data_IF_686336340967
#
_entry.id   IF_686336340967
#
_cell.length_a   1.000
_cell.length_b   1.000
_cell.length_c   1.000
_cell.angle_alpha   90.00
_cell.angle_beta   90.00
_cell.angle_gamma   90.00
#
_symmetry.space_group_name_H-M   'P 1'
#
loop_
_entity.id
_entity.type
_entity.pdbx_description
1 polymer ?
#
# COMPACT_ATOMS: atom_id res chain seq x y z
N UNK A 1 -11.05 -11.52 -9.25
CA UNK A 1 -11.06 -10.82 -8.36
C UNK A 1 -11.17 -9.27 -8.59
N UNK A 2 -13.08 -9.13 -8.26
CA UNK A 2 -12.82 -7.30 -8.76
C UNK A 2 -12.73 -6.77 -7.78
N UNK A 3 -12.02 -5.35 -8.03
CA UNK A 3 -11.52 -4.58 -6.67
C UNK A 3 -12.84 -3.72 -6.23
N UNK A 4 -13.13 -3.83 -5.48
CA UNK A 4 -14.13 -3.16 -4.66
C UNK A 4 -14.09 -1.69 -4.58
N UNK A 5 -14.36 -0.71 -5.23
CA UNK A 5 -14.04 0.81 -5.03
C UNK A 5 -14.10 1.21 -3.33
N UNK A 6 -15.12 0.52 -2.58
CA UNK A 6 -15.15 0.99 -1.10
C UNK A 6 -13.91 0.57 -0.44
N UNK A 7 -13.58 -0.52 -0.63
CA UNK A 7 -12.33 -1.29 0.38
C UNK A 7 -10.41 -0.76 -0.03
N UNK A 8 -10.07 0.34 0.43
CA UNK A 8 -8.89 0.00 0.10
C UNK A 8 -8.05 -0.59 0.91
N UNK A 9 -8.88 -1.31 2.05
CA UNK A 9 -7.93 -2.63 2.52
C UNK A 9 -7.72 -3.59 1.76
N UNK A 10 -8.36 -3.88 0.87
CA UNK A 10 -8.06 -4.70 -0.19
C UNK A 10 -7.17 -4.61 -1.72
N UNK A 11 -7.03 -3.38 -1.85
CA UNK A 11 -5.93 -2.77 -2.61
C UNK A 11 -4.75 -3.28 -1.87
N UNK A 12 -3.82 -4.01 -3.14
CA UNK A 12 -2.51 -4.17 -2.50
C UNK A 12 -1.44 -2.83 -3.05
N UNK A 13 -1.91 -2.39 -3.73
CA UNK A 13 -1.20 -1.08 -4.10
C UNK A 13 -1.00 0.30 -3.55
N UNK A 14 -2.17 0.73 -2.28
CA UNK A 14 -2.34 1.53 -1.71
C UNK A 14 -1.48 0.81 -0.54
N UNK A 15 -1.23 -0.03 -0.12
CA UNK A 15 0.07 -0.46 0.95
C UNK A 15 1.33 0.30 0.52
N UNK A 16 1.63 -0.21 -1.03
CA UNK A 16 2.91 0.15 -1.72
C UNK A 16 3.20 1.36 -1.73
N UNK A 17 1.80 2.17 -2.21
CA UNK A 17 1.81 3.79 -2.10
C UNK A 17 2.12 4.33 -0.66
N UNK A 18 1.71 4.19 0.02
CA UNK A 18 2.02 3.99 1.70
C UNK A 18 3.22 3.86 2.20
N UNK A 19 4.08 2.90 1.49
CA UNK A 19 4.95 2.68 1.72
C UNK A 19 5.99 4.00 1.30
N UNK A 20 5.69 4.14 0.22
CA UNK A 20 6.32 4.98 -0.14
C UNK A 20 6.58 6.86 -0.02
N UNK A 21 4.96 7.32 0.16
CA UNK A 21 4.84 8.06 1.36
C UNK A 21 5.11 8.46 2.15
N UNK A 22 5.42 7.18 3.04
CA UNK A 22 6.37 7.26 4.88
C UNK A 22 7.96 7.82 3.88
N UNK A 23 8.09 7.34 3.05
CA UNK A 23 9.84 7.89 2.83
C UNK A 23 10.42 9.20 2.04
N UNK A 24 8.49 9.31 1.33
CA UNK A 24 8.57 11.08 1.10
C UNK A 24 8.82 11.77 2.42
N UNK A 25 7.85 11.33 3.38
CA UNK A 25 7.39 12.37 4.81
C UNK A 25 8.85 12.08 5.55
N UNK A 26 9.80 10.95 5.68
CA UNK A 26 11.27 11.27 6.06
C UNK A 26 11.77 11.70 5.89
N UNK A 27 11.69 12.40 3.75
CA UNK A 27 12.99 12.74 3.71
C UNK A 27 12.55 14.40 3.51
N UNK A 28 10.98 14.59 3.71
CA UNK A 28 10.99 16.45 4.02
C UNK A 28 11.26 17.22 2.36
N UNK A 29 11.32 16.53 1.11
CA UNK A 29 11.77 17.26 0.17
C UNK A 29 11.14 18.37 0.00
N UNK A 30 12.03 19.75 -0.53
CA UNK A 30 11.96 21.46 -0.61
C UNK A 30 11.53 21.26 -1.96
N UNK A 31 11.58 20.58 -2.69
CA UNK A 31 10.94 20.61 -4.24
C UNK A 31 11.00 19.89 -5.22
N UNK A 32 9.99 20.26 -6.10
CA UNK A 32 9.39 18.86 -7.22
C UNK A 32 10.42 18.02 -7.37
N UNK A 33 11.53 18.45 -8.10
CA UNK A 33 12.40 17.47 -8.09
C UNK A 33 12.98 16.79 -7.69
N UNK A 34 13.18 17.30 -6.38
CA UNK A 34 13.35 16.47 -5.02
C UNK A 34 12.27 15.35 -4.60
N UNK A 35 11.46 15.73 -4.85
CA UNK A 35 9.93 14.47 -4.57
C UNK A 35 9.99 13.77 -5.36
N UNK A 36 10.04 14.14 -6.64
CA UNK A 36 10.15 12.98 -7.95
C UNK A 36 11.59 12.14 -8.04
N UNK A 37 12.38 12.40 -7.57
CA UNK A 37 13.62 11.33 -7.42
C UNK A 37 13.58 10.61 -5.84
N UNK A 38 13.03 10.85 -5.02
CA UNK A 38 12.43 10.11 -3.54
C UNK A 38 11.72 9.46 -3.67
N UNK A 39 10.35 9.84 -4.77
CA UNK A 39 9.07 8.80 -5.31
C UNK A 39 9.37 7.64 -5.97
N UNK A 40 10.81 7.78 -7.18
CA UNK A 40 11.28 7.23 -8.01
C UNK A 40 11.92 5.92 -6.87
N UNK A 41 13.14 6.50 -6.13
CA UNK A 41 13.70 5.63 -5.50
C UNK A 41 13.32 4.62 -4.20
N UNK A 42 12.09 5.38 -3.78
CA UNK A 42 11.22 4.63 -2.67
C UNK A 42 10.74 3.76 -2.99
N UNK A 43 10.19 3.71 -4.68
CA UNK A 43 9.54 2.81 -5.35
C UNK A 43 10.30 1.36 -5.59
N UNK A 44 11.34 1.99 -6.21
CA UNK A 44 12.56 0.71 -6.22
C UNK A 44 13.31 -0.01 -5.22
N UNK A 45 13.16 0.55 -4.09
CA UNK A 45 13.65 -0.18 -2.95
C UNK A 45 12.49 -0.88 -2.35
N UNK A 46 10.99 -0.85 -2.74
CA UNK A 46 10.13 -2.16 -2.25
C UNK A 46 10.95 -3.32 -2.77
N UNK A 47 11.18 -4.33 -1.84
CA UNK A 47 11.43 -5.65 -2.54
C UNK A 47 10.25 -6.53 -2.51
N UNK A 48 10.95 -7.56 -3.84
CA UNK A 48 9.73 -8.41 -4.29
C UNK A 48 9.33 -9.16 -3.23
N UNK A 49 9.66 -9.31 -1.73
CA UNK A 49 9.37 -9.72 -0.56
C UNK A 49 8.00 -9.29 0.05
N UNK A 50 8.65 -8.24 -0.11
CA UNK A 50 6.92 -6.96 0.44
C UNK A 50 5.68 -7.27 -0.04
N UNK A 51 6.34 -7.00 -1.99
CA UNK A 51 4.99 -7.52 -2.61
C UNK A 51 4.11 -8.91 -2.61
N UNK A 52 4.99 -9.87 -2.59
CA UNK A 52 5.00 -11.41 -2.06
C UNK A 52 3.95 -11.29 -0.90
N UNK A 53 4.39 -10.99 0.35
CA UNK A 53 3.98 -10.85 1.48
C UNK A 53 2.44 -10.54 1.35
N UNK A 54 2.59 -8.98 0.56
CA UNK A 54 0.94 -8.84 0.54
C UNK A 54 -0.07 -9.32 0.16
N UNK A 55 0.32 -9.92 -1.31
CA UNK A 55 -0.58 -10.96 -2.19
C UNK A 55 -0.75 -12.22 -0.91
N UNK A 56 0.03 -12.68 -0.53
CA UNK A 56 -0.13 -13.84 0.71
C UNK A 56 -1.30 -13.33 1.81
N UNK A 57 -1.09 -12.22 2.11
CA UNK A 57 -2.26 -11.69 3.37
C UNK A 57 -3.41 -11.40 2.73
N UNK A 58 -3.43 -11.24 1.39
CA UNK A 58 -4.88 -10.87 1.22
C UNK A 58 -6.20 -12.24 1.31
N UNK A 59 -6.19 -13.73 1.25
CA UNK A 59 -6.60 -14.30 1.92
C UNK A 59 -7.66 -13.69 3.22
N UNK A 60 -6.32 -13.39 3.99
CA UNK A 60 -6.89 -13.26 5.71
C UNK A 60 -7.58 -11.94 5.54
N UNK A 61 -6.92 -10.73 4.60
CA UNK A 61 -7.91 -9.79 4.67
C UNK A 61 -9.30 -9.44 4.08
N UNK A 62 -9.86 -10.79 3.27
CA UNK A 62 -10.81 -10.77 2.55
C UNK A 62 -11.74 -11.11 3.47
N UNK A 63 -11.32 -12.99 4.29
CA UNK A 63 -11.63 -13.17 5.47
C UNK A 63 -12.30 -11.87 6.13
N UNK A 64 -11.32 -10.98 6.89
CA UNK A 64 -11.52 -9.76 7.87
C UNK A 64 -12.96 -9.25 7.02
N UNK A 65 -12.69 -8.55 5.96
CA UNK A 65 -14.17 -7.96 5.43
C UNK A 65 -15.41 -8.55 5.42
N UNK A 66 -15.65 -9.85 5.11
CA UNK A 66 -16.67 -10.67 5.32
C UNK A 66 -17.18 -10.65 6.63
N UNK A 67 -16.29 -11.00 7.54
CA UNK A 67 -16.71 -11.11 9.13
C UNK A 67 -16.78 -9.54 9.38
N UNK A 68 -16.47 -8.85 9.23
CA UNK A 68 -16.79 -7.21 9.16
C UNK A 68 -17.95 -7.43 8.26
N UNK A 69 -19.07 -7.78 7.76
CA UNK A 69 -19.92 -7.69 7.03
C UNK A 69 -19.68 -6.43 5.79
N UNK A 70 -18.35 -6.36 5.51
CA UNK A 70 -18.26 -4.83 4.51
C UNK A 70 -17.77 -3.90 5.28
N UNK A 71 -18.00 -3.93 6.22
CA UNK A 71 -17.55 -2.67 7.19
C UNK A 71 -16.03 -2.51 6.98
N UNK A 72 -14.75 -1.32 7.09
CA UNK A 72 -13.50 -0.65 7.33
C UNK A 72 -12.79 -2.64 8.35
N UNK A 73 -11.70 -2.56 7.90
CA UNK A 73 -10.79 -3.41 8.73
C UNK A 73 -9.98 -2.60 9.41
N UNK A 74 -8.73 -3.32 10.06
CA UNK A 74 -7.54 -2.66 10.59
C UNK A 74 -6.37 -2.74 9.57
N UNK A 75 -6.43 -2.91 8.46
CA UNK A 75 -5.73 -3.31 7.39
C UNK A 75 -5.21 -1.99 6.81
#
# INVERSE_FOLDING_TARGET
MELQSQSPDLNPIEHLRNDAEKEVQKQKPSNIKALEAIVKKAWAQISVRRCANLVDSMPRRCASVIKNFGCPTKY
#
